data_IF_999222637928
#
_entry.id   IF_999222637928
#
_cell.length_a   1.000
_cell.length_b   1.000
_cell.length_c   1.000
_cell.angle_alpha   90.00
_cell.angle_beta   90.00
_cell.angle_gamma   90.00
#
_symmetry.space_group_name_H-M   'P 1'
#
loop_
_entity.id
_entity.type
_entity.pdbx_description
1 polymer ?
#
# COMPACT_ATOMS: atom_id res chain seq x y z
N UNK A 1 -28.98 -43.77 -12.12
CA UNK A 1 -27.89 -42.76 -12.08
C UNK A 1 -28.37 -41.57 -10.94
N UNK A 2 -27.73 -41.55 -10.05
CA UNK A 2 -27.37 -39.83 -9.56
C UNK A 2 -26.38 -39.60 -8.65
N UNK A 3 -25.26 -39.30 -9.58
CA UNK A 3 -23.96 -38.45 -8.48
C UNK A 3 -24.03 -37.48 -7.97
N UNK A 4 -23.69 -37.61 -6.72
CA UNK A 4 -23.75 -36.18 -5.52
C UNK A 4 -22.74 -35.46 -6.39
N UNK A 5 -23.32 -34.36 -6.46
CA UNK A 5 -22.08 -33.06 -6.51
C UNK A 5 -21.18 -32.85 -5.69
N UNK A 6 -20.16 -32.91 -6.09
CA UNK A 6 -18.58 -32.66 -5.10
C UNK A 6 -18.71 -31.35 -4.56
N UNK A 7 -18.88 -31.19 -3.78
CA UNK A 7 -18.31 -29.64 -2.54
C UNK A 7 -18.00 -29.37 -3.36
N UNK A 8 -17.98 -27.94 -3.81
CA UNK A 8 -16.51 -26.91 -4.47
C UNK A 8 -15.63 -27.23 -3.67
N UNK A 9 -14.57 -27.37 -4.73
CA UNK A 9 -13.03 -27.28 -4.24
C UNK A 9 -12.62 -25.87 -3.73
N UNK A 10 -12.41 -25.83 -2.22
CA UNK A 10 -11.66 -24.95 -1.53
C UNK A 10 -11.01 -24.08 -2.36
N UNK A 11 -10.98 -23.13 -2.61
CA UNK A 11 -10.59 -21.84 -3.20
C UNK A 11 -9.49 -21.69 -2.41
N UNK A 12 -8.32 -22.44 -3.39
CA UNK A 12 -6.65 -22.34 -2.52
C UNK A 12 -6.60 -21.40 -1.54
N UNK A 13 -6.51 -20.63 -0.23
CA UNK A 13 -5.99 -19.61 0.28
C UNK A 13 -5.09 -18.85 -0.70
N UNK A 14 -5.33 -17.66 -1.14
CA UNK A 14 -4.69 -16.80 -1.85
C UNK A 14 -3.24 -16.71 -1.05
N UNK A 15 -2.17 -17.04 -1.56
CA UNK A 15 -0.79 -16.22 -1.02
C UNK A 15 -0.94 -15.32 -1.04
N UNK A 16 -1.50 -14.39 0.08
CA UNK A 16 -1.38 -12.70 0.08
C UNK A 16 0.07 -12.49 0.56
N UNK A 17 1.05 -13.30 0.87
CA UNK A 17 2.49 -13.46 0.54
C UNK A 17 3.07 -12.04 -0.29
N UNK A 18 3.23 -10.89 0.38
CA UNK A 18 3.80 -9.70 -0.02
C UNK A 18 5.72 -10.16 -0.39
N UNK A 19 5.61 -10.15 -1.94
CA UNK A 19 6.96 -10.10 -2.17
C UNK A 19 7.45 -9.31 -2.31
N UNK A 20 8.43 -8.54 -1.44
CA UNK A 20 9.68 -7.98 -1.06
C UNK A 20 10.76 -7.77 -2.25
N UNK A 21 11.01 -6.79 -2.62
CA UNK A 21 12.81 -6.79 -3.50
C UNK A 21 14.04 -7.44 -2.11
N UNK A 22 14.67 -8.43 -2.78
CA UNK A 22 15.90 -8.50 -1.68
C UNK A 22 16.25 -7.31 -1.25
N UNK A 23 16.80 -7.25 0.52
CA UNK A 23 17.25 -6.03 0.81
C UNK A 23 18.79 -6.27 0.39
N UNK A 24 19.77 -5.07 0.45
CA UNK A 24 20.85 -5.07 0.11
C UNK A 24 21.62 -5.86 1.33
N UNK A 25 22.85 -6.62 1.05
CA UNK A 25 23.71 -7.13 2.41
C UNK A 25 24.03 -6.64 3.49
N UNK A 26 24.67 -5.28 3.26
CA UNK A 26 24.18 -4.74 5.22
C UNK A 26 22.88 -4.33 6.06
N UNK A 27 21.96 -4.35 4.88
CA UNK A 27 20.62 -4.16 5.87
C UNK A 27 19.69 -5.71 5.76
N UNK A 28 20.21 -6.46 5.53
CA UNK A 28 19.88 -7.75 5.09
C UNK A 28 20.43 -8.83 6.59
N UNK A 29 21.78 -7.97 6.97
CA UNK A 29 22.93 -8.71 8.25
C UNK A 29 21.99 -7.48 9.38
N UNK A 30 21.58 -6.38 9.25
CA UNK A 30 21.04 -5.82 10.71
C UNK A 30 19.96 -5.78 10.81
N UNK A 31 19.05 -6.56 10.24
CA UNK A 31 17.78 -7.17 10.18
C UNK A 31 17.88 -8.36 10.73
N UNK A 32 19.21 -9.78 10.25
CA UNK A 32 19.24 -10.60 10.84
C UNK A 32 19.50 -10.32 12.40
N UNK A 33 20.63 -9.70 12.34
CA UNK A 33 20.71 -9.18 14.08
C UNK A 33 20.15 -8.85 15.09
N UNK A 34 19.01 -8.01 14.27
CA UNK A 34 17.85 -7.24 15.12
C UNK A 34 17.13 -8.19 15.47
N UNK A 35 16.87 -8.73 14.65
CA UNK A 35 15.74 -10.41 14.92
C UNK A 35 16.13 -11.52 15.70
N UNK A 36 17.37 -11.33 15.91
CA UNK A 36 18.18 -12.37 17.16
C UNK A 36 18.26 -12.11 18.07
N UNK A 37 18.40 -10.87 18.17
CA UNK A 37 18.29 -9.77 19.80
C UNK A 37 16.80 -9.87 20.36
N UNK A 38 15.72 -9.94 19.17
CA UNK A 38 14.75 -9.61 19.40
C UNK A 38 14.28 -10.92 20.19
N UNK A 39 14.63 -12.04 19.45
CA UNK A 39 14.01 -13.45 20.00
C UNK A 39 13.33 -13.85 18.85
N UNK A 40 12.99 -13.01 17.39
CA UNK A 40 12.11 -13.01 16.43
C UNK A 40 12.18 -13.77 15.52
N UNK A 41 11.76 -14.26 14.68
CA UNK A 41 12.07 -14.74 13.37
C UNK A 41 12.27 -13.53 12.38
N UNK A 42 13.24 -13.45 11.34
CA UNK A 42 13.26 -12.58 10.17
C UNK A 42 12.20 -12.05 9.68
N UNK A 43 11.49 -13.15 9.18
CA UNK A 43 9.87 -12.03 8.38
C UNK A 43 9.30 -11.61 9.83
N UNK A 44 8.97 -12.26 10.59
CA UNK A 44 8.50 -11.40 12.43
C UNK A 44 8.83 -10.10 12.05
N UNK A 45 10.27 -9.91 12.66
CA UNK A 45 10.67 -8.27 12.41
C UNK A 45 10.64 -7.85 11.51
N UNK A 46 10.85 -7.78 10.19
CA UNK A 46 10.53 -7.48 8.93
C UNK A 46 9.53 -6.74 8.45
N UNK A 47 8.30 -7.81 9.47
CA UNK A 47 6.86 -7.11 9.84
C UNK A 47 6.58 -5.87 10.55
N UNK A 48 7.28 -6.34 11.79
CA UNK A 48 7.11 -4.73 12.68
C UNK A 48 8.22 -3.74 12.38
N UNK A 49 9.39 -3.98 11.38
CA UNK A 49 9.74 -2.74 11.30
C UNK A 49 9.41 -2.27 9.80
N UNK A 50 8.41 -2.45 9.53
CA UNK A 50 7.77 -1.96 7.68
C UNK A 50 7.02 -1.53 8.61
N UNK A 51 5.35 -2.08 9.54
CA UNK A 51 4.47 -1.41 10.45
C UNK A 51 5.31 -0.58 10.90
N UNK A 52 5.90 -0.10 11.79
CA UNK A 52 6.63 1.04 12.55
C UNK A 52 6.82 1.79 11.40
N UNK A 53 7.61 1.93 9.97
CA UNK A 53 8.12 2.81 8.97
C UNK A 53 6.42 3.38 8.56
N UNK A 54 5.84 2.54 8.37
CA UNK A 54 4.56 3.02 8.00
C UNK A 54 3.43 4.11 8.92
N UNK A 55 3.30 3.79 9.89
CA UNK A 55 3.39 4.92 10.94
C UNK A 55 3.93 6.10 10.89
N UNK A 56 5.15 5.87 10.65
CA UNK A 56 5.93 7.59 10.58
C UNK A 56 5.49 7.52 9.39
N UNK A 57 5.20 7.52 8.86
CA UNK A 57 4.80 7.89 7.52
C UNK A 57 3.20 8.26 7.14
N UNK A 58 2.53 7.73 7.82
CA UNK A 58 1.04 8.07 7.81
C UNK A 58 0.82 9.42 7.25
N UNK A 59 1.23 10.34 8.19
CA UNK A 59 0.73 11.72 8.08
C UNK A 59 0.70 12.21 6.24
N UNK A 60 1.93 12.00 6.44
CA UNK A 60 2.87 12.13 4.85
C UNK A 60 1.99 11.53 3.67
N UNK A 61 1.80 10.26 4.27
CA UNK A 61 0.29 9.66 3.20
C UNK A 61 -0.88 10.27 3.25
N UNK A 62 -1.53 11.01 4.10
CA UNK A 62 -3.08 11.24 4.38
C UNK A 62 -2.73 12.77 3.62
N UNK A 63 -1.47 13.55 3.86
CA UNK A 63 -1.60 14.62 3.26
C UNK A 63 -1.18 14.81 1.94
N UNK A 64 -0.25 13.52 1.18
CA UNK A 64 -0.26 12.86 -0.52
C UNK A 64 -1.72 13.10 -0.55
N UNK A 65 -2.90 12.12 -0.31
CA UNK A 65 -3.76 11.44 -0.71
C UNK A 65 -4.71 13.27 -0.58
N UNK A 66 -4.78 13.71 0.37
CA UNK A 66 -5.45 15.18 0.33
C UNK A 66 -5.21 16.07 -0.64
N UNK A 67 -3.79 16.10 -0.70
CA UNK A 67 -3.31 16.86 -2.49
C UNK A 67 -4.15 16.09 -3.58
N UNK A 68 -4.12 15.20 -3.75
CA UNK A 68 -4.79 14.44 -4.86
C UNK A 68 -6.07 14.54 -4.98
N UNK A 69 -6.91 14.31 -3.86
CA UNK A 69 -8.20 14.50 -4.05
C UNK A 69 -8.71 16.22 -4.37
N UNK A 70 -7.59 17.31 -3.49
CA UNK A 70 -8.01 18.39 -4.01
C UNK A 70 -7.70 18.53 -5.57
N UNK A 71 -6.89 18.00 -6.44
CA UNK A 71 -6.88 18.13 -7.37
C UNK A 71 -7.75 17.39 -8.11
N UNK A 72 -9.41 16.42 -7.80
CA UNK A 72 -10.08 15.89 -8.21
C UNK A 72 -11.27 16.67 -8.10
N UNK A 73 -11.24 17.54 -6.96
CA UNK A 73 -12.59 18.12 -6.43
C UNK A 73 -13.72 16.71 -5.90
N UNK A 74 -12.68 15.87 -5.26
CA UNK A 74 -13.32 15.38 -3.85
C UNK A 74 -12.64 15.03 -3.11
N UNK A 75 -13.26 14.45 -1.66
CA UNK A 75 -13.24 14.13 -0.83
C UNK A 75 -11.53 13.42 -0.32
N UNK A 76 -10.44 13.57 0.65
CA UNK A 76 -9.94 12.63 1.07
C UNK A 76 -10.25 11.27 1.38
N UNK A 77 -11.56 11.07 2.16
CA UNK A 77 -11.74 9.99 2.55
C UNK A 77 -11.79 9.12 1.34
N UNK A 78 -12.98 9.97 0.11
CA UNK A 78 -12.92 9.46 -1.26
C UNK A 78 -11.96 9.06 -1.85
N UNK A 79 -11.31 9.56 -1.97
CA UNK A 79 -9.97 9.51 -2.29
C UNK A 79 -9.45 8.15 -1.66
N UNK A 80 -8.94 8.04 -0.50
CA UNK A 80 -8.35 7.41 0.09
C UNK A 80 -8.97 5.89 -0.34
N UNK A 81 -10.26 5.89 -0.68
CA UNK A 81 -11.45 4.82 -0.65
C UNK A 81 -11.17 3.83 -2.05
N UNK A 82 -10.95 5.25 -3.22
CA UNK A 82 -10.75 5.00 -4.45
C UNK A 82 -9.39 4.15 -4.71
N UNK A 83 -8.21 4.90 -3.78
CA UNK A 83 -7.00 4.06 -3.78
C UNK A 83 -6.65 2.79 -3.42
N UNK A 84 -7.41 2.16 -2.56
CA UNK A 84 -7.78 1.02 -1.60
C UNK A 84 -8.32 -0.29 -2.68
N UNK A 85 -9.25 0.42 -3.19
CA UNK A 85 -9.93 -0.23 -4.07
C UNK A 85 -9.19 -0.65 -5.74
N UNK A 86 -8.30 0.30 -5.45
CA UNK A 86 -7.21 0.21 -7.30
C UNK A 86 -8.70 1.07 -8.07
N UNK A 87 -9.34 1.76 -8.02
CA UNK A 87 -9.93 2.51 -8.60
C UNK A 87 -9.49 3.77 -9.30
N UNK A 88 -8.20 4.28 -8.46
CA UNK A 88 -7.18 5.17 -8.53
C UNK A 88 -6.68 5.93 -9.36
N UNK A 89 -6.79 6.75 -10.63
CA UNK A 89 -6.07 6.84 -11.35
C UNK A 89 -4.88 7.45 -11.20
N UNK A 90 -3.01 7.39 -12.23
CA UNK A 90 -2.24 8.55 -11.92
C UNK A 90 -2.57 9.35 -12.71
N UNK A 91 -2.50 10.98 -11.76
CA UNK A 91 -2.42 12.27 -12.47
C UNK A 91 -1.29 11.70 -13.03
N UNK A 92 -1.24 12.23 -14.42
CA UNK A 92 -0.10 12.21 -15.46
C UNK A 92 0.19 14.15 -15.13
N UNK A 93 1.22 13.75 -15.03
CA UNK A 93 2.07 15.97 -15.36
C UNK A 93 1.62 16.95 -16.07
N UNK A 94 1.00 15.93 -17.61
CA UNK A 94 0.12 17.24 -18.43
C UNK A 94 -0.72 17.54 -18.11
N UNK A 95 -1.86 17.21 -17.38
CA UNK A 95 -2.58 17.70 -16.62
C UNK A 95 -2.95 18.59 -15.58
N UNK A 96 -1.54 18.92 -15.10
CA UNK A 96 -1.39 20.14 -14.08
C UNK A 96 -1.75 21.33 -14.16
N UNK A 97 -1.62 21.83 -15.76
CA UNK A 97 -1.25 23.43 -15.90
C UNK A 97 -3.07 24.04 -15.99
N UNK A 98 -3.81 23.10 -16.17
CA UNK A 98 -5.39 23.83 -16.60
C UNK A 98 -6.05 24.26 -14.78
N UNK A 99 -5.24 24.58 -13.86
CA UNK A 99 -6.55 25.06 -12.95
C UNK A 99 -5.85 26.89 -12.55
N UNK A 100 -4.90 27.48 -12.86
CA UNK A 100 -4.51 28.69 -13.01
C UNK A 100 -5.15 29.70 -13.96
N UNK A 101 -5.99 29.88 -14.87
CA UNK A 101 -6.63 30.87 -15.74
C UNK A 101 -7.68 30.98 -15.89
N UNK A 102 -8.80 31.18 -14.53
CA UNK A 102 -9.95 31.68 -13.83
C UNK A 102 -10.04 32.33 -13.03
N UNK A 103 -9.10 33.22 -12.64
CA UNK A 103 -9.01 33.79 -11.55
C UNK A 103 -8.19 35.24 -11.84
N UNK A 104 -8.72 36.36 -12.95
CA UNK A 104 -9.17 37.92 -12.87
C UNK A 104 -10.39 38.10 -13.79
N UNK A 105 -10.91 38.73 -13.19
CA UNK A 105 -12.43 39.31 -14.34
C UNK A 105 -11.39 40.79 -14.54
#
# INVERSE_FOLDING_TARGET
MNTMPKPPRATGKKDDRILVSGLGEYYDDLLTLDAWVNGRSKPQQANSLLCAKLMEREGRIKERVAYLAGKRGISADEMWVQILRGDAEKIHPEESEQSSVYAQE
#
